data_IF_744503451392
#
_entry.id   IF_744503451392
#
_cell.length_a   1.000
_cell.length_b   1.000
_cell.length_c   1.000
_cell.angle_alpha   90.00
_cell.angle_beta   90.00
_cell.angle_gamma   90.00
#
_symmetry.space_group_name_H-M   'P 1'
#
loop_
_entity.id
_entity.type
_entity.pdbx_description
1 polymer ?
#
# COMPACT_ATOMS: atom_id res chain seq x y z
N UNK A 1 -19.49 85.04 19.67
CA UNK A 1 -18.95 84.02 18.00
C UNK A 1 -17.98 82.79 18.83
N UNK A 2 -18.08 81.77 18.71
CA UNK A 2 -17.58 80.38 19.65
C UNK A 2 -18.62 79.15 18.41
N UNK A 3 -17.63 78.83 17.52
CA UNK A 3 -18.53 77.72 16.99
C UNK A 3 -17.96 76.65 17.39
N UNK A 4 -18.49 75.70 17.62
CA UNK A 4 -18.57 74.00 18.35
C UNK A 4 -18.59 73.28 17.32
N UNK A 5 -17.94 72.65 16.54
CA UNK A 5 -17.75 71.37 15.83
C UNK A 5 -18.22 70.07 16.52
N UNK A 6 -19.04 69.65 16.21
CA UNK A 6 -19.65 68.39 16.97
C UNK A 6 -19.51 67.47 15.63
N UNK A 7 -18.26 67.00 16.00
CA UNK A 7 -17.90 65.29 15.24
C UNK A 7 -18.46 64.60 15.67
N UNK A 8 -19.43 63.59 14.36
CA UNK A 8 -19.81 62.48 14.42
C UNK A 8 -19.25 61.20 13.92
N UNK A 9 -18.85 60.73 15.19
CA UNK A 9 -18.05 58.83 15.08
C UNK A 9 -19.38 58.39 14.34
N UNK A 10 -19.21 57.95 13.21
CA UNK A 10 -19.59 56.57 12.33
C UNK A 10 -19.49 55.19 13.13
N UNK A 11 -20.03 54.36 14.24
CA UNK A 11 -19.83 53.01 14.21
C UNK A 11 -19.89 52.14 12.79
N UNK A 12 -19.46 51.76 12.10
CA UNK A 12 -19.34 50.59 11.19
C UNK A 12 -19.03 49.44 11.94
N UNK A 13 -20.33 48.79 12.35
CA UNK A 13 -20.56 47.56 12.79
C UNK A 13 -19.79 46.84 11.67
N UNK A 14 -18.49 46.03 11.62
CA UNK A 14 -18.31 44.83 10.73
C UNK A 14 -18.57 43.32 11.30
N UNK A 15 -19.70 43.17 10.47
CA UNK A 15 -20.34 41.93 10.56
C UNK A 15 -19.38 40.71 9.94
N UNK A 16 -18.46 40.65 11.23
CA UNK A 16 -17.57 39.09 10.45
C UNK A 16 -18.27 37.95 10.29
N UNK A 17 -18.25 37.53 9.01
CA UNK A 17 -19.11 36.10 8.51
C UNK A 17 -18.10 35.25 8.95
N UNK A 18 -18.11 34.36 10.32
CA UNK A 18 -17.38 33.35 10.30
C UNK A 18 -17.47 32.24 9.19
N UNK A 19 -16.84 32.61 8.21
CA UNK A 19 -16.60 31.13 6.94
C UNK A 19 -15.96 30.45 7.78
N UNK A 20 -16.95 28.83 8.04
CA UNK A 20 -16.46 27.72 8.26
C UNK A 20 -15.71 27.51 7.81
N UNK A 21 -14.49 27.13 8.48
CA UNK A 21 -12.93 27.16 8.24
C UNK A 21 -13.28 25.24 7.61
N UNK A 22 -12.55 25.45 6.08
CA UNK A 22 -12.36 24.36 5.30
C UNK A 22 -11.80 23.36 6.52
N UNK A 23 -12.61 22.03 7.08
CA UNK A 23 -11.52 20.80 7.97
C UNK A 23 -10.83 20.34 7.07
N UNK A 24 -8.96 21.35 7.00
CA UNK A 24 -8.23 20.91 6.21
C UNK A 24 -8.22 19.58 5.78
N UNK A 25 -8.40 19.83 4.39
CA UNK A 25 -8.11 18.69 3.25
C UNK A 25 -6.89 18.11 3.65
N UNK A 26 -7.21 16.56 4.29
CA UNK A 26 -5.66 16.26 4.32
C UNK A 26 -5.20 15.51 2.86
N UNK A 27 -3.96 15.86 2.87
CA UNK A 27 -3.39 15.05 0.95
C UNK A 27 -1.45 15.27 0.97
N UNK A 28 -1.31 14.05 0.43
CA UNK A 28 -0.16 14.22 0.47
C UNK A 28 0.98 13.98 1.94
N UNK A 29 1.39 15.27 2.48
CA UNK A 29 2.37 15.56 3.49
C UNK A 29 1.55 15.68 4.57
N UNK A 30 0.41 16.01 4.40
CA UNK A 30 -0.36 16.76 5.37
C UNK A 30 -1.45 15.48 5.85
N UNK A 31 -1.31 14.82 6.97
CA UNK A 31 -2.14 13.43 7.43
C UNK A 31 -3.85 13.69 7.62
N UNK A 32 -4.16 12.98 7.17
CA UNK A 32 -5.62 12.88 7.46
C UNK A 32 -5.41 11.85 8.88
N UNK A 33 -6.03 12.91 9.89
CA UNK A 33 -6.58 12.37 11.65
C UNK A 33 -7.52 11.47 11.58
N UNK A 34 -7.03 10.17 12.38
CA UNK A 34 -8.31 9.03 12.18
C UNK A 34 -8.00 8.40 13.87
N UNK A 35 -8.91 8.90 14.52
CA UNK A 35 -8.97 8.83 16.08
C UNK A 35 -7.26 9.59 16.43
N UNK A 36 -6.78 8.39 17.50
CA UNK A 36 -5.81 9.09 17.86
C UNK A 36 -4.72 8.62 16.50
N UNK A 37 -4.67 8.35 15.41
CA UNK A 37 -3.94 7.62 14.71
C UNK A 37 -4.07 8.81 13.10
N UNK A 38 -3.20 8.48 12.38
CA UNK A 38 -3.12 9.13 11.02
C UNK A 38 -2.62 8.41 10.19
N UNK A 39 -3.31 8.58 8.44
CA UNK A 39 -2.88 8.17 7.42
C UNK A 39 -2.68 9.38 6.37
N UNK A 40 -1.82 9.17 5.20
CA UNK A 40 -1.68 9.73 4.15
C UNK A 40 -1.98 9.57 3.06
N UNK A 41 -2.98 10.20 2.20
CA UNK A 41 -3.73 10.41 0.90
C UNK A 41 -3.05 10.81 -0.33
N UNK A 42 -3.21 9.85 -1.27
CA UNK A 42 -2.61 10.97 -2.77
C UNK A 42 -2.92 10.05 -4.16
N UNK A 43 -3.65 11.31 -4.56
CA UNK A 43 -4.62 10.80 -5.12
C UNK A 43 -3.75 11.28 -6.88
N UNK A 44 -3.92 10.61 -7.77
CA UNK A 44 -3.36 9.82 -8.93
C UNK A 44 -3.22 10.98 -9.58
N UNK A 45 -2.50 11.07 -10.80
CA UNK A 45 -2.23 12.09 -11.65
C UNK A 45 -3.08 12.61 -12.73
N UNK A 46 -3.83 13.69 -12.79
CA UNK A 46 -5.15 14.09 -13.88
C UNK A 46 -6.32 13.56 -13.14
N UNK A 47 -6.47 13.04 -12.15
CA UNK A 47 -8.05 12.65 -11.57
C UNK A 47 -8.92 13.68 -11.60
N UNK A 48 -10.44 13.79 -12.43
CA UNK A 48 -11.19 14.44 -12.45
C UNK A 48 -12.46 14.87 -11.29
N UNK A 49 -12.04 14.08 -9.91
CA UNK A 49 -12.73 14.33 -8.88
C UNK A 49 -13.63 13.50 -8.57
N UNK A 50 -14.10 12.71 -9.88
CA UNK A 50 -15.39 11.71 -10.07
C UNK A 50 -15.25 10.37 -10.24
N UNK A 51 -14.22 9.68 -11.24
CA UNK A 51 -14.23 8.67 -11.40
C UNK A 51 -13.76 7.89 -10.65
N UNK A 52 -14.19 6.42 -9.84
CA UNK A 52 -14.09 5.86 -9.30
C UNK A 52 -12.56 5.21 -9.04
N UNK A 53 -11.69 5.04 -8.02
CA UNK A 53 -10.24 5.05 -8.05
C UNK A 53 -9.90 3.63 -7.44
N UNK A 54 -9.21 2.95 -7.97
CA UNK A 54 -8.34 1.42 -7.76
C UNK A 54 -7.81 2.08 -6.46
N UNK A 55 -7.13 1.19 -5.24
CA UNK A 55 -7.09 1.71 -4.08
C UNK A 55 -5.70 0.72 -3.53
N UNK A 56 -4.56 1.28 -3.57
CA UNK A 56 -3.41 0.92 -2.94
C UNK A 56 -3.24 1.19 -1.52
N UNK A 57 -3.41 0.33 -0.67
CA UNK A 57 -3.15 0.78 0.64
C UNK A 57 -1.52 0.15 1.01
N UNK A 58 -0.39 1.03 1.48
CA UNK A 58 0.69 0.79 1.19
C UNK A 58 1.23 0.76 2.78
N UNK A 59 1.61 0.04 3.09
CA UNK A 59 2.44 -0.28 4.89
C UNK A 59 3.99 0.25 4.48
N UNK A 60 4.72 1.39 5.51
CA UNK A 60 6.06 1.96 5.87
C UNK A 60 6.92 0.63 6.24
N UNK A 61 8.16 0.45 5.76
CA UNK A 61 9.46 -0.16 6.36
C UNK A 61 9.29 0.52 7.99
N UNK A 62 10.15 -0.71 8.63
CA UNK A 62 10.52 0.03 10.40
C UNK A 62 11.24 1.71 10.46
N UNK A 63 10.78 2.05 11.76
CA UNK A 63 11.23 3.51 12.04
C UNK A 63 10.47 4.73 10.92
N UNK A 64 9.97 4.40 10.01
CA UNK A 64 9.61 5.12 8.77
C UNK A 64 7.73 5.39 9.47
N UNK A 65 6.93 6.13 8.49
CA UNK A 65 5.59 7.11 8.21
C UNK A 65 5.08 6.96 6.79
N UNK A 66 3.99 6.83 6.69
CA UNK A 66 3.60 7.35 5.43
C UNK A 66 3.66 8.54 4.77
N UNK A 67 3.82 9.31 5.27
CA UNK A 67 4.84 10.97 4.79
C UNK A 67 6.19 10.18 3.88
N UNK A 68 6.74 9.34 4.06
CA UNK A 68 8.10 8.67 3.25
C UNK A 68 7.03 8.03 2.26
N UNK A 69 5.96 7.02 2.36
CA UNK A 69 5.21 6.45 1.03
C UNK A 69 4.74 7.33 0.29
N UNK A 70 4.34 8.68 0.89
CA UNK A 70 3.76 9.67 -0.39
C UNK A 70 4.43 10.22 -1.42
N UNK A 71 5.82 10.09 -0.90
CA UNK A 71 7.04 10.83 -1.63
C UNK A 71 7.79 9.78 -2.46
N UNK A 72 7.56 8.72 -1.96
CA UNK A 72 8.71 7.45 -2.45
C UNK A 72 8.26 7.39 -3.91
N UNK A 73 9.20 7.80 -4.84
CA UNK A 73 9.11 7.74 -6.58
C UNK A 73 8.31 6.19 -7.06
N UNK A 74 9.32 4.97 -5.95
CA UNK A 74 8.77 3.82 -6.83
C UNK A 74 7.39 3.31 -5.84
N UNK A 75 7.21 4.14 -5.01
CA UNK A 75 5.91 3.61 -4.89
C UNK A 75 4.73 4.61 -5.08
N UNK A 76 5.16 6.05 -4.74
CA UNK A 76 3.58 6.91 -5.44
C UNK A 76 4.00 7.80 -6.66
N UNK A 77 4.76 7.15 -7.29
CA UNK A 77 5.32 7.51 -8.51
C UNK A 77 4.66 6.24 -9.45
N UNK A 78 4.64 5.07 -8.90
CA UNK A 78 3.59 4.00 -9.55
C UNK A 78 2.20 4.28 -9.56
N UNK A 79 1.66 4.39 -8.57
CA UNK A 79 0.56 4.88 -8.33
C UNK A 79 -0.02 5.46 -8.82
N UNK A 80 0.30 7.14 -8.76
CA UNK A 80 -0.02 8.18 -9.76
C UNK A 80 -0.06 8.09 -11.01
N UNK A 81 0.92 7.62 -11.50
CA UNK A 81 0.85 7.29 -13.03
C UNK A 81 -0.17 6.32 -13.40
N UNK A 82 -0.80 5.49 -12.60
CA UNK A 82 -1.56 4.39 -12.61
C UNK A 82 -3.36 4.64 -12.75
N UNK A 83 -3.65 6.11 -12.39
CA UNK A 83 -5.06 5.55 -12.05
C UNK A 83 -5.19 5.47 -10.46
N UNK A 84 -4.48 5.59 -9.69
CA UNK A 84 -4.25 4.64 -8.01
C UNK A 84 -4.74 5.58 -7.20
N UNK A 85 -5.21 5.77 -6.27
CA UNK A 85 -5.22 6.48 -5.30
C UNK A 85 -4.40 5.77 -4.23
N UNK A 86 -3.44 6.05 -3.65
CA UNK A 86 -2.45 5.52 -2.87
C UNK A 86 -3.12 6.34 -0.81
N UNK A 87 -3.09 5.04 0.08
CA UNK A 87 -3.04 5.62 0.85
C UNK A 87 -2.26 4.36 1.86
N UNK A 88 -1.56 5.44 2.66
CA UNK A 88 -0.27 5.42 3.24
C UNK A 88 -1.02 5.70 4.63
N UNK A 89 -0.96 4.63 5.48
CA UNK A 89 -0.81 5.08 7.41
C UNK A 89 -0.03 4.98 8.08
N UNK A 90 0.43 5.08 9.02
CA UNK A 90 1.33 5.43 10.18
C UNK A 90 1.09 4.57 11.11
N UNK A 91 2.46 3.71 10.81
CA UNK A 91 1.84 2.89 11.98
C UNK A 91 2.45 3.51 13.79
N UNK A 92 2.01 2.84 14.73
CA UNK A 92 2.31 3.47 15.84
C UNK A 92 3.87 2.91 16.28
N UNK A 93 4.48 3.94 16.99
CA UNK A 93 5.93 4.29 17.36
C UNK A 93 6.76 3.46 15.96
N UNK A 94 6.21 4.33 14.94
CA UNK A 94 6.61 4.00 13.37
C UNK A 94 7.06 2.41 13.07
N UNK A 95 6.40 1.69 13.79
CA UNK A 95 6.26 0.32 13.51
C UNK A 95 4.49 -0.50 13.27
N UNK A 96 4.85 -1.46 13.13
CA UNK A 96 3.13 -2.49 12.62
C UNK A 96 3.81 -3.34 14.10
N UNK A 97 2.42 -4.20 14.63
CA UNK A 97 2.43 -5.66 15.52
C UNK A 97 1.93 -6.27 14.06
N UNK A 98 2.70 -7.38 13.27
CA UNK A 98 2.10 -8.38 12.93
C UNK A 98 2.25 -9.79 12.80
N UNK A 99 2.99 -9.68 14.36
CA UNK A 99 3.56 -11.21 14.69
C UNK A 99 2.34 -11.88 15.61
N UNK A 100 1.15 -11.47 15.64
CA UNK A 100 0.05 -11.53 16.21
C UNK A 100 -0.91 -11.34 15.21
N UNK A 101 -2.14 -11.89 15.46
CA UNK A 101 -3.65 -11.76 14.74
C UNK A 101 -4.11 -10.67 15.78
N UNK A 102 -3.73 -10.71 16.65
CA UNK A 102 -4.21 -9.83 17.79
C UNK A 102 -3.76 -8.67 17.91
N UNK A 103 -3.70 -7.80 16.93
CA UNK A 103 -2.88 -6.73 16.59
C UNK A 103 -4.68 -5.58 15.72
N UNK A 104 -4.00 -4.25 16.96
CA UNK A 104 -5.10 -3.04 16.43
C UNK A 104 -4.76 -2.26 14.98
N UNK A 105 -3.53 -2.97 14.25
CA UNK A 105 -3.18 -2.48 13.21
C UNK A 105 -4.32 -2.78 11.97
N UNK A 106 -4.48 -3.78 11.89
CA UNK A 106 -5.24 -4.84 11.11
C UNK A 106 -6.91 -3.92 11.15
N UNK A 107 -7.55 -3.84 12.41
CA UNK A 107 -8.36 -2.96 12.58
C UNK A 107 -8.42 -1.29 12.39
N UNK A 108 -7.46 -1.16 12.17
CA UNK A 108 -6.39 0.56 11.88
C UNK A 108 -6.40 0.70 10.51
N UNK A 109 -5.81 -0.62 9.85
CA UNK A 109 -5.77 -0.55 8.41
C UNK A 109 -7.15 -0.61 7.47
N UNK A 110 -8.21 -1.27 8.31
CA UNK A 110 -9.64 -1.40 8.14
C UNK A 110 -10.54 -0.06 7.53
N UNK A 111 -10.20 0.72 8.73
CA UNK A 111 -10.71 2.10 9.29
C UNK A 111 -10.47 3.47 8.40
N UNK A 112 -8.87 3.10 7.81
CA UNK A 112 -8.53 3.86 6.98
C UNK A 112 -9.08 3.81 5.75
N UNK A 113 -9.65 2.61 5.25
CA UNK A 113 -10.23 2.28 4.03
C UNK A 113 -11.15 2.95 3.52
N UNK A 114 -12.14 2.50 4.99
CA UNK A 114 -13.56 2.79 5.24
C UNK A 114 -13.67 4.62 5.33
N UNK A 115 -12.63 5.16 6.36
CA UNK A 115 -12.44 6.86 5.87
C UNK A 115 -11.84 7.34 4.54
N UNK A 116 -11.28 7.00 4.46
CA UNK A 116 -11.02 7.24 2.63
C UNK A 116 -12.22 7.07 1.89
N UNK A 117 -13.05 6.26 1.67
CA UNK A 117 -14.00 5.70 1.47
C UNK A 117 -15.58 6.81 0.99
N UNK A 118 -15.12 7.73 2.50
CA UNK A 118 -16.08 8.66 2.63
C UNK A 118 -15.81 10.13 2.21
N UNK A 119 -14.17 10.42 1.18
CA UNK A 119 -13.84 11.18 0.96
C UNK A 119 -13.48 11.48 -0.66
N UNK A 120 -13.38 10.65 -1.30
CA UNK A 120 -13.20 9.47 -2.58
C UNK A 120 -14.47 8.12 -3.03
N UNK A 121 -14.86 8.55 -4.14
CA UNK A 121 -15.40 7.44 -4.83
C UNK A 121 -14.05 6.39 -5.43
N UNK A 122 -14.13 5.52 -4.49
CA UNK A 122 -13.22 4.23 -4.44
C UNK A 122 -13.84 3.15 -4.99
N UNK A 123 -12.95 2.19 -6.09
CA UNK A 123 -13.26 0.97 -6.39
C UNK A 123 -13.22 -0.06 -5.67
N UNK A 124 -13.98 -0.86 -4.82
CA UNK A 124 -13.84 -1.74 -3.74
C UNK A 124 -13.42 -3.24 -4.30
N UNK A 125 -13.57 -3.16 -5.69
CA UNK A 125 -13.28 -4.62 -6.60
C UNK A 125 -11.39 -4.68 -6.55
N UNK A 126 -11.22 -3.02 -6.92
CA UNK A 126 -9.83 -2.98 -7.30
C UNK A 126 -8.98 -2.43 -5.91
N UNK A 127 -9.20 -2.89 -4.87
CA UNK A 127 -8.10 -2.85 -3.59
C UNK A 127 -6.99 -3.71 -3.50
N UNK A 128 -5.69 -3.39 -3.69
CA UNK A 128 -4.55 -3.35 -3.01
C UNK A 128 -3.89 -3.02 -2.29
N UNK A 129 -3.59 -3.91 -1.54
CA UNK A 129 -2.44 -4.07 -0.18
C UNK A 129 -1.29 -4.73 -0.74
N UNK A 130 0.06 -3.39 -0.14
CA UNK A 130 0.86 -3.46 -0.63
C UNK A 130 1.59 -3.31 0.87
N UNK A 131 3.55 -3.64 0.80
CA UNK A 131 4.17 -2.77 1.70
C UNK A 131 5.76 -3.35 1.48
N UNK A 132 6.39 -2.81 2.44
CA UNK A 132 8.10 -3.15 2.14
C UNK A 132 8.11 -3.29 3.31
N UNK A 133 9.16 -4.42 3.73
CA UNK A 133 10.13 -4.93 4.91
C UNK A 133 9.21 -5.32 5.96
N UNK A 134 8.75 -4.42 6.95
CA UNK A 134 7.97 -4.79 7.95
C UNK A 134 6.55 -4.58 7.95
N UNK A 135 6.32 -3.43 6.66
CA UNK A 135 4.78 -3.38 6.12
C UNK A 135 4.79 -3.89 5.20
N UNK A 136 5.94 -4.99 4.71
CA UNK A 136 5.54 -6.08 3.65
C UNK A 136 5.02 -7.29 4.72
N UNK A 137 5.46 -7.31 5.51
CA UNK A 137 5.06 -8.71 6.53
C UNK A 137 3.87 -7.84 7.93
N UNK A 138 3.61 -6.73 7.77
CA UNK A 138 2.04 -5.75 7.79
C UNK A 138 1.09 -6.27 6.62
N UNK A 139 1.43 -5.82 5.63
CA UNK A 139 0.61 -6.37 4.57
C UNK A 139 -0.30 -7.48 3.78
N UNK A 140 1.03 -8.72 4.67
CA UNK A 140 0.06 -10.33 4.88
C UNK A 140 -0.47 -10.12 5.69
N UNK A 141 -0.12 -9.53 7.19
CA UNK A 141 -1.36 -9.62 8.21
C UNK A 141 -2.37 -9.52 7.89
N UNK A 142 -2.13 -8.38 7.09
CA UNK A 142 -3.66 -7.73 6.92
C UNK A 142 -4.30 -8.70 5.71
N UNK A 143 -4.02 -9.03 5.12
CA UNK A 143 -4.78 -10.37 4.16
C UNK A 143 -4.70 -11.48 4.60
N UNK A 144 -4.15 -11.71 5.34
CA UNK A 144 -4.35 -12.76 6.69
C UNK A 144 -5.66 -13.17 7.41
N UNK A 145 -6.22 -12.06 7.75
CA UNK A 145 -7.20 -11.66 8.45
C UNK A 145 -8.43 -11.09 7.61
N UNK A 146 -8.53 -10.36 6.64
CA UNK A 146 -9.19 -9.56 6.24
C UNK A 146 -8.93 -9.26 4.01
N UNK A 147 -8.29 -10.55 3.95
CA UNK A 147 -7.71 -10.56 2.40
C UNK A 147 -9.23 -11.41 1.22
N UNK A 148 -10.26 -11.28 1.76
CA UNK A 148 -11.67 -11.64 1.02
C UNK A 148 -11.62 -11.00 0.29
N UNK A 149 -11.63 -9.05 0.70
CA UNK A 149 -12.17 -8.74 -0.76
C UNK A 149 -11.17 -7.75 -0.68
N UNK A 150 -9.77 -8.36 -1.14
CA UNK A 150 -8.62 -7.42 -1.46
C UNK A 150 -8.65 -8.35 -2.71
N UNK A 151 -8.49 -7.21 -3.95
CA UNK A 151 -7.66 -8.13 -4.98
C UNK A 151 -6.16 -8.54 -5.37
N UNK A 152 -5.27 -7.93 -4.82
CA UNK A 152 -4.31 -8.29 -4.80
C UNK A 152 -2.95 -7.72 -3.31
N UNK A 153 -2.54 -8.49 -2.85
CA UNK A 153 -1.35 -8.39 -2.22
C UNK A 153 -0.01 -8.04 -2.70
N UNK A 154 0.58 -7.30 -2.62
CA UNK A 154 2.05 -6.39 -3.32
C UNK A 154 3.18 -6.67 -2.64
N UNK A 155 3.89 -7.69 -2.00
CA UNK A 155 4.72 -7.49 -0.59
C UNK A 155 6.24 -7.88 -1.31
N UNK A 156 7.06 -7.26 -0.48
CA UNK A 156 7.99 -6.47 -1.14
C UNK A 156 9.52 -6.58 0.36
N UNK A 157 10.15 -7.91 0.50
CA UNK A 157 11.04 -8.06 0.84
C UNK A 157 10.44 -8.15 2.39
N UNK A 158 9.25 -8.81 2.81
CA UNK A 158 9.38 -9.46 3.94
C UNK A 158 7.61 -9.96 3.89
N UNK A 159 8.16 -11.03 5.03
CA UNK A 159 7.04 -11.90 4.69
C UNK A 159 6.25 -12.51 6.55
N UNK A 160 5.15 -13.14 6.32
CA UNK A 160 4.97 -13.50 8.19
C UNK A 160 5.90 -14.98 8.07
N UNK A 161 5.48 -15.65 9.38
CA UNK A 161 5.85 -17.01 9.52
C UNK A 161 5.09 -17.79 7.87
N UNK A 162 6.43 -18.62 7.68
CA UNK A 162 5.36 -19.57 6.45
C UNK A 162 4.50 -20.98 7.32
N UNK A 163 4.74 -20.91 8.35
CA UNK A 163 4.13 -21.57 9.21
C UNK A 163 2.54 -21.22 9.95
N UNK A 164 2.53 -19.34 9.61
CA UNK A 164 0.97 -19.41 10.25
C UNK A 164 -0.16 -19.54 9.43
N UNK A 165 -1.20 -19.68 10.10
CA UNK A 165 -2.48 -19.93 9.86
C UNK A 165 -3.04 -18.37 9.17
N UNK A 166 -3.55 -18.35 8.36
CA UNK A 166 -4.76 -17.62 7.78
C UNK A 166 -5.93 -17.68 7.15
N UNK A 167 -6.75 -17.01 7.75
CA UNK A 167 -8.41 -17.44 8.07
C UNK A 167 -8.92 -16.76 6.77
N UNK A 168 -8.18 -15.75 5.98
CA UNK A 168 -8.73 -15.30 4.68
C UNK A 168 -7.55 -14.91 3.64
N UNK A 169 -7.59 -14.66 2.65
CA UNK A 169 -6.76 -14.58 1.20
C UNK A 169 -6.73 -13.74 0.48
N UNK A 170 -6.58 -12.70 -0.30
CA UNK A 170 -6.82 -12.04 -1.69
C UNK A 170 -7.10 -12.73 -2.61
N UNK A 171 -7.43 -12.49 -3.65
CA UNK A 171 -7.60 -13.07 -4.96
C UNK A 171 -6.73 -13.46 -5.20
N UNK A 172 -5.38 -12.34 -5.44
CA UNK A 172 -4.21 -12.76 -5.72
C UNK A 172 -3.09 -12.32 -5.09
N UNK A 173 -1.78 -13.18 -4.87
CA UNK A 173 -0.17 -12.73 -4.25
C UNK A 173 0.30 -12.77 -5.28
N UNK A 174 1.14 -11.49 -4.73
CA UNK A 174 2.63 -10.93 -5.75
C UNK A 174 3.35 -10.86 -4.80
N UNK A 175 4.50 -11.56 -4.47
CA UNK A 175 5.96 -11.22 -3.89
C UNK A 175 6.98 -10.64 -4.47
N UNK A 176 7.88 -10.33 -3.97
CA UNK A 176 9.24 -9.72 -4.86
C UNK A 176 10.35 -10.36 -3.39
N UNK A 177 11.59 -11.00 -3.76
CA UNK A 177 12.37 -10.89 -2.29
C UNK A 177 13.74 -11.46 -3.08
N UNK A 178 14.81 -10.48 -2.65
CA UNK A 178 15.77 -10.90 -2.52
C UNK A 178 16.67 -11.70 -1.86
N UNK A 179 17.43 -13.04 -2.63
CA UNK A 179 18.00 -13.62 -2.27
C UNK A 179 19.57 -13.20 -0.89
N UNK A 180 19.60 -12.57 -1.20
CA UNK A 180 20.61 -11.52 -0.59
C UNK A 180 20.11 -10.28 0.46
N UNK A 181 19.22 -10.67 1.08
CA UNK A 181 18.48 -9.42 2.00
C UNK A 181 18.75 -10.50 2.78
N UNK A 182 19.55 -9.10 4.24
CA UNK A 182 19.83 -9.79 5.26
C UNK A 182 19.23 -8.48 5.91
N UNK A 183 18.20 -8.25 6.24
CA UNK A 183 16.91 -7.26 6.98
C UNK A 183 15.82 -8.55 7.22
N UNK A 184 15.13 -8.66 6.57
CA UNK A 184 13.72 -9.52 6.37
C UNK A 184 14.69 -10.65 5.52
N UNK A 185 15.19 -11.73 6.38
CA UNK A 185 15.93 -12.72 5.96
C UNK A 185 15.32 -13.69 4.24
N UNK A 186 15.27 -13.83 3.35
CA UNK A 186 15.00 -14.28 2.89
C UNK A 186 14.83 -16.03 2.76
N UNK A 187 13.48 -16.12 2.85
CA UNK A 187 13.37 -17.29 3.92
C UNK A 187 13.33 -18.77 2.75
N UNK A 188 14.56 -19.25 2.94
CA UNK A 188 14.64 -20.74 2.08
C UNK A 188 14.03 -21.59 2.59
N UNK A 189 13.38 -22.34 2.01
CA UNK A 189 13.26 -23.77 2.43
C UNK A 189 14.39 -24.80 2.22
N UNK A 190 14.07 -26.04 2.88
CA UNK A 190 14.58 -27.18 3.17
C UNK A 190 15.34 -27.69 1.39
N UNK A 191 16.76 -27.74 1.70
CA UNK A 191 17.78 -27.66 0.66
C UNK A 191 18.28 -26.68 0.17
N UNK A 192 17.83 -24.97 0.42
CA UNK A 192 18.00 -24.31 -0.17
C UNK A 192 16.88 -23.98 -0.88
N UNK A 193 15.51 -24.31 -1.04
CA UNK A 193 14.19 -24.14 -2.46
C UNK A 193 13.99 -22.40 -2.04
N UNK A 194 14.18 -21.80 -3.62
CA UNK A 194 13.49 -20.42 -3.20
C UNK A 194 12.61 -19.87 -3.44
N UNK A 195 11.16 -20.85 -3.89
CA UNK A 195 9.96 -20.83 -3.63
C UNK A 195 8.89 -20.36 -2.16
N UNK A 196 9.90 -20.70 -1.29
CA UNK A 196 9.77 -20.96 0.17
C UNK A 196 8.76 -19.36 0.54
N UNK A 197 8.96 -18.00 0.10
CA UNK A 197 8.90 -16.89 0.73
C UNK A 197 7.23 -16.75 0.25
N UNK A 198 6.75 -17.68 -0.13
CA UNK A 198 5.22 -17.62 -0.68
C UNK A 198 4.64 -19.19 -0.29
N UNK A 199 5.43 -19.95 0.61
CA UNK A 199 5.19 -21.08 1.12
C UNK A 199 3.74 -21.18 1.37
N UNK A 200 3.51 -20.21 2.15
CA UNK A 200 2.36 -19.84 3.24
C UNK A 200 0.68 -19.84 2.36
N UNK A 201 1.31 -18.93 1.36
CA UNK A 201 0.09 -18.77 0.62
C UNK A 201 -0.23 -19.82 -0.59
N UNK A 202 0.70 -20.17 -1.14
CA UNK A 202 0.40 -21.62 -1.77
C UNK A 202 -0.33 -22.82 -1.59
N UNK A 203 0.12 -23.18 0.30
CA UNK A 203 -0.69 -23.59 0.85
C UNK A 203 -2.08 -23.54 1.05
N UNK A 204 -2.30 -22.23 1.57
CA UNK A 204 -3.70 -21.62 2.08
C UNK A 204 -4.65 -21.44 0.60
N UNK A 205 -3.87 -21.36 -1.09
CA UNK A 205 -5.11 -21.25 -1.56
C UNK A 205 -5.25 -22.83 -2.53
N UNK A 206 -4.66 -23.75 -1.89
CA UNK A 206 -4.52 -25.24 -2.54
C UNK A 206 -3.59 -24.95 -4.31
N UNK A 207 -2.58 -24.26 -3.96
CA UNK A 207 -1.73 -24.70 -5.41
C UNK A 207 -0.98 -25.93 -5.71
N UNK A 208 -0.91 -26.12 -6.89
CA UNK A 208 -0.33 -27.22 -7.71
C UNK A 208 1.05 -26.96 -7.58
N UNK A 209 2.09 -28.36 -7.75
CA UNK A 209 3.22 -28.47 -7.20
C UNK A 209 3.69 -29.11 -8.53
N UNK A 210 5.01 -28.12 -9.45
CA UNK A 210 5.73 -27.68 -8.94
C UNK A 210 5.05 -26.26 -9.73
N UNK A 211 4.99 -24.57 -9.19
CA UNK A 211 4.91 -23.86 -10.33
C UNK A 211 5.45 -23.68 -11.61
N UNK A 212 5.19 -22.89 -12.11
CA UNK A 212 5.39 -22.38 -13.75
C UNK A 212 6.16 -21.57 -13.63
N UNK A 213 7.90 -21.80 -14.35
CA UNK A 213 8.79 -20.41 -14.70
C UNK A 213 8.05 -19.91 -15.52
N UNK A 214 8.12 -18.42 -15.46
CA UNK A 214 7.56 -17.48 -16.90
C UNK A 214 8.75 -16.97 -17.41
N UNK A 215 10.44 -17.29 -16.90
CA UNK A 215 11.71 -16.76 -17.24
C UNK A 215 11.82 -15.77 -16.06
N UNK A 216 12.87 -14.91 -17.19
CA UNK A 216 13.36 -14.15 -16.18
C UNK A 216 13.20 -12.53 -17.10
N UNK A 217 12.95 -11.33 -16.17
CA UNK A 217 12.32 -10.28 -16.58
C UNK A 217 13.52 -8.67 -16.03
N UNK A 218 13.18 -7.96 -16.59
CA UNK A 218 14.04 -6.83 -16.07
C UNK A 218 13.21 -5.21 -16.12
N UNK A 219 13.23 -4.61 -15.15
CA UNK A 219 12.75 -3.00 -15.72
C UNK A 219 13.92 -2.16 -16.15
N UNK A 220 15.42 -2.68 -15.84
CA UNK A 220 16.22 -2.19 -15.29
C UNK A 220 17.84 -3.40 -15.72
N UNK A 221 18.61 -3.10 -16.61
CA UNK A 221 19.90 -3.58 -17.22
C UNK A 221 20.31 -4.08 -15.61
N UNK A 222 20.13 -3.52 -14.60
CA UNK A 222 21.37 -4.16 -13.61
C UNK A 222 20.33 -4.85 -12.80
N UNK A 223 19.28 -5.41 -12.58
CA UNK A 223 18.38 -5.95 -11.92
C UNK A 223 17.14 -7.20 -12.65
N UNK A 224 17.52 -7.87 -12.71
CA UNK A 224 17.05 -9.12 -13.31
C UNK A 224 15.90 -9.68 -12.31
N UNK A 225 14.58 -9.93 -12.62
CA UNK A 225 13.85 -10.88 -11.73
C UNK A 225 13.62 -12.28 -12.40
N UNK A 226 13.84 -13.41 -11.62
CA UNK A 226 13.74 -14.64 -11.89
C UNK A 226 11.44 -14.76 -11.83
N UNK A 227 10.51 -15.26 -12.40
CA UNK A 227 8.98 -14.94 -12.19
C UNK A 227 8.98 -16.37 -12.38
N UNK A 228 8.02 -17.34 -11.13
CA UNK A 228 7.13 -18.36 -10.80
C UNK A 228 5.93 -17.98 -10.70
N UNK A 229 4.97 -18.71 -11.27
CA UNK A 229 3.69 -18.57 -11.29
C UNK A 229 2.85 -20.09 -10.92
N UNK A 230 1.82 -19.41 -9.86
CA UNK A 230 1.08 -20.76 -9.40
C UNK A 230 -0.61 -19.98 -9.95
N UNK A 231 -0.89 -20.71 -10.72
CA UNK A 231 -2.41 -20.16 -11.48
C UNK A 231 -3.02 -21.67 -11.73
N UNK A 232 -2.93 -22.55 -11.30
CA UNK A 232 -3.50 -23.81 -10.54
C UNK A 232 -3.84 -23.39 -9.50
N UNK A 233 -4.13 -23.13 -8.91
CA UNK A 233 -5.18 -22.88 -7.10
C UNK A 233 -6.82 -23.75 -7.39
N UNK A 234 -6.89 -23.71 -5.70
CA UNK A 234 -8.16 -24.22 -5.66
C UNK A 234 -8.99 -22.87 -5.44
N UNK A 235 -8.21 -21.74 -5.20
CA UNK A 235 -8.65 -20.10 -4.86
C UNK A 235 -7.38 -19.44 -5.80
N UNK A 236 -7.54 -18.49 -6.37
CA UNK A 236 -6.80 -17.29 -6.66
C UNK A 236 -5.93 -17.81 -6.87
N UNK A 237 -4.65 -16.95 -7.03
CA UNK A 237 -3.16 -16.98 -7.85
C UNK A 237 -1.88 -16.64 -7.03
N UNK A 238 -0.77 -17.02 -7.30
CA UNK A 238 0.76 -17.14 -6.78
C UNK A 238 1.11 -16.47 -7.89
N UNK A 239 2.14 -15.77 -7.39
CA UNK A 239 3.21 -14.67 -7.82
C UNK A 239 4.35 -15.03 -7.19
N UNK A 240 5.76 -15.34 -7.78
CA UNK A 240 7.23 -15.05 -6.69
C UNK A 240 7.83 -14.40 -7.81
N UNK A 241 8.13 -13.18 -7.55
CA UNK A 241 9.72 -12.72 -8.28
C UNK A 241 10.46 -13.24 -7.39
N UNK A 242 12.00 -13.26 -8.14
CA UNK A 242 13.08 -13.55 -6.95
C UNK A 242 14.42 -12.99 -7.79
N UNK A 243 15.44 -12.18 -7.05
CA UNK A 243 16.06 -11.36 -7.36
C UNK A 243 17.62 -11.44 -6.40
N UNK A 244 19.01 -11.40 -7.08
CA UNK A 244 20.34 -11.88 -6.15
C UNK A 244 20.53 -10.59 -5.67
N UNK A 245 19.93 -9.75 -5.26
CA UNK A 245 19.79 -8.21 -4.57
C UNK A 245 19.49 -8.58 -2.74
N UNK A 246 19.78 -7.04 -2.27
CA UNK A 246 19.95 -7.13 -0.81
C UNK A 246 18.29 -6.44 -0.22
N UNK A 247 18.13 -5.70 0.28
CA UNK A 247 16.56 -5.45 1.26
C UNK A 247 16.62 -4.34 0.56
N UNK A 248 15.50 -3.91 -0.89
CA UNK A 248 15.54 -2.40 -1.27
C UNK A 248 13.59 -2.88 -2.20
N UNK A 249 13.14 -1.23 -2.53
CA UNK A 249 11.96 -1.59 -3.46
C UNK A 249 12.20 -1.84 -4.94
N UNK A 250 12.45 -3.01 -5.44
CA UNK A 250 12.79 -2.74 -6.82
C UNK A 250 12.11 -1.92 -7.56
N UNK A 251 12.92 -1.23 -8.63
CA UNK A 251 12.88 -0.07 -9.41
C UNK A 251 11.84 -0.86 -10.51
N UNK A 252 10.35 0.12 -10.45
CA UNK A 252 9.76 -0.50 -11.83
C UNK A 252 8.38 -1.88 -11.42
N UNK A 253 8.60 -1.99 -10.28
CA UNK A 253 7.83 -3.28 -9.58
C UNK A 253 6.48 -3.80 -9.40
N UNK A 254 6.52 -2.31 -8.43
CA UNK A 254 5.20 -2.05 -8.39
C UNK A 254 4.43 -1.38 -9.42
N UNK A 255 5.17 -0.60 -10.29
CA UNK A 255 4.21 -0.27 -11.72
C UNK A 255 4.31 -1.45 -12.64
N UNK A 256 4.47 -2.61 -13.08
CA UNK A 256 4.81 -3.49 -13.41
C UNK A 256 3.28 -4.51 -12.84
N UNK A 257 3.20 -4.64 -11.52
CA UNK A 257 2.55 -5.48 -11.36
C UNK A 257 0.87 -4.58 -11.10
N UNK A 258 0.95 -3.19 -10.96
CA UNK A 258 -0.28 -2.38 -11.18
C UNK A 258 -0.45 -2.23 -13.05
N UNK A 259 0.70 -2.08 -13.76
CA UNK A 259 -0.09 -2.60 -15.13
C UNK A 259 -0.21 -3.94 -15.79
N UNK A 260 0.02 -4.85 -15.38
CA UNK A 260 -0.68 -6.54 -15.26
C UNK A 260 -2.44 -6.50 -14.39
N UNK A 261 -2.27 -5.78 -13.76
CA UNK A 261 -3.64 -6.06 -12.76
C UNK A 261 -4.70 -5.13 -13.30
N UNK A 262 -4.27 -3.88 -13.44
CA UNK A 262 -5.23 -2.69 -13.63
C UNK A 262 -5.30 -3.19 -15.89
N UNK A 263 -4.91 -4.29 -16.14
CA UNK A 263 -4.78 -4.39 -17.52
C UNK A 263 -4.92 -2.93 -18.55
N UNK A 264 -3.16 -1.93 -17.86
CA UNK A 264 -2.83 -1.19 -18.50
C UNK A 264 -1.70 -1.37 -19.54
N UNK A 265 -1.15 -0.33 -20.58
CA UNK A 265 0.20 -0.46 -21.28
C UNK A 265 1.09 -0.45 -20.22
N UNK A 266 2.07 -1.55 -20.63
CA UNK A 266 3.61 -1.32 -19.40
C UNK A 266 3.96 -0.17 -19.72
N UNK A 267 3.99 0.82 -18.75
CA UNK A 267 4.64 1.82 -18.74
C UNK A 267 5.75 1.96 -16.97
N UNK A 268 7.13 1.93 -17.97
CA UNK A 268 8.51 1.95 -16.84
C UNK A 268 8.99 3.37 -16.46
N UNK A 269 9.76 4.01 -15.49
CA UNK A 269 10.78 3.97 -15.67
C UNK A 269 11.80 3.46 -14.89
#
# INVERSE_FOLDING_TARGET
>A
MRNLVVILCMFWADLAVATEGAIGQCHAEVPCTLGDRSYHVLEPDGWDGKTPLPVVLHFHGWMRQGTVVVKHPRVAGATRRRGVLLLAPNGEGKTWDFWTSQTDDVAFATAVIEDAALRYPIDRERLFVSGYSFGSAMAWRYVCENGNRVAALLAISGTLRQSETCHQAPQEIRHVHGTADTVMDFPFGPNGESTWPVKLWRDRLGCAEPGEERGDWSVTEILSFQRIAWEDCTEGRVLLDVHNRGHFIPRGWIGRQLDELLALPSSYP
#
